data_IF_898329991457
#
_entry.id   IF_898329991457
#
_cell.length_a   1.000
_cell.length_b   1.000
_cell.length_c   1.000
_cell.angle_alpha   90.00
_cell.angle_beta   90.00
_cell.angle_gamma   90.00
#
_symmetry.space_group_name_H-M   'P 1'
#
loop_
_entity.id
_entity.type
_entity.pdbx_description
1 polymer ?
#
# COMPACT_ATOMS: atom_id res chain seq x y z
N UNK A 1 -4.06 -5.35 11.98
CA UNK A 1 -3.42 -4.47 11.22
C UNK A 1 -3.45 -5.00 9.69
N UNK A 2 -4.10 -3.92 9.19
CA UNK A 2 -4.38 -3.52 7.81
C UNK A 2 -3.08 -3.36 7.23
N UNK A 3 -2.79 -2.04 6.74
CA UNK A 3 -1.57 -1.80 6.34
C UNK A 3 -0.94 -0.62 6.77
N UNK A 4 0.19 -0.12 6.17
CA UNK A 4 0.75 1.50 6.83
C UNK A 4 1.73 1.40 7.55
N UNK A 5 2.46 0.16 7.83
CA UNK A 5 3.50 0.56 9.48
C UNK A 5 4.73 -0.38 8.65
N UNK A 6 5.86 0.65 8.93
CA UNK A 6 7.50 0.29 8.73
C UNK A 6 8.14 0.94 9.95
N UNK A 7 9.00 0.13 10.54
CA UNK A 7 9.91 0.33 11.55
C UNK A 7 10.66 2.05 10.83
N UNK A 8 10.99 2.58 12.48
CA UNK A 8 11.77 3.76 12.74
C UNK A 8 13.40 3.38 13.27
N UNK A 9 13.89 4.32 13.09
CA UNK A 9 15.05 4.34 13.37
C UNK A 9 15.05 3.95 15.01
N UNK A 10 14.23 3.72 15.98
CA UNK A 10 14.00 3.33 16.98
C UNK A 10 13.35 1.74 17.18
N UNK A 11 12.85 1.06 16.55
CA UNK A 11 12.23 0.25 16.55
C UNK A 11 12.89 -1.14 16.72
N UNK A 12 12.07 -2.09 18.21
CA UNK A 12 12.92 -3.18 18.62
C UNK A 12 12.51 -4.06 18.64
N UNK A 13 11.25 -4.01 17.91
CA UNK A 13 10.17 -4.79 17.76
C UNK A 13 10.87 -6.12 17.12
N UNK A 14 10.45 -7.59 17.66
CA UNK A 14 10.72 -8.53 16.52
C UNK A 14 9.52 -9.62 16.57
N UNK A 15 9.91 -10.34 15.16
CA UNK A 15 8.52 -11.58 15.00
C UNK A 15 8.28 -12.06 15.64
N UNK A 16 7.19 -12.95 16.34
CA UNK A 16 7.23 -14.11 17.35
C UNK A 16 6.69 -15.20 16.45
N UNK A 17 6.71 -16.17 16.87
CA UNK A 17 6.03 -17.58 16.37
C UNK A 17 4.35 -17.40 16.90
N UNK A 18 3.63 -17.38 15.23
CA UNK A 18 2.15 -16.93 15.19
C UNK A 18 1.62 -15.60 14.28
N UNK A 19 2.84 -14.67 14.73
CA UNK A 19 2.69 -13.59 13.38
C UNK A 19 2.22 -13.23 12.25
N UNK A 20 1.25 -12.92 11.80
CA UNK A 20 0.50 -13.15 10.29
C UNK A 20 1.13 -11.66 9.75
N UNK A 21 2.58 -11.60 9.17
CA UNK A 21 3.24 -10.38 8.52
C UNK A 21 2.81 -10.62 6.76
N UNK A 22 2.56 -9.20 6.81
CA UNK A 22 2.55 -8.93 5.42
C UNK A 22 3.70 -7.93 5.03
N UNK A 23 3.94 -8.28 3.45
CA UNK A 23 5.03 -7.87 3.47
C UNK A 23 4.92 -6.96 1.69
N UNK A 24 5.10 -6.16 2.04
CA UNK A 24 4.13 -4.99 0.77
C UNK A 24 5.67 -3.95 0.39
N UNK A 25 6.30 -4.64 -0.80
CA UNK A 25 7.14 -3.83 -1.40
C UNK A 25 7.25 -3.72 -2.71
N UNK A 26 7.45 -2.05 -2.80
CA UNK A 26 7.72 -0.78 -4.02
C UNK A 26 8.95 -1.14 -4.09
N UNK A 27 9.34 -1.44 -6.23
CA UNK A 27 10.46 -0.84 -6.60
C UNK A 27 10.52 0.00 -7.53
N UNK A 28 11.17 0.85 -8.15
CA UNK A 28 11.35 1.35 -9.20
C UNK A 28 12.43 1.65 -10.29
N UNK A 29 12.61 1.81 -11.27
CA UNK A 29 13.88 2.25 -12.20
C UNK A 29 13.32 3.45 -13.15
N UNK A 30 13.79 4.33 -12.34
CA UNK A 30 13.97 5.69 -13.19
C UNK A 30 12.29 6.51 -12.98
N UNK A 31 11.42 5.76 -11.67
CA UNK A 31 10.11 6.54 -11.87
C UNK A 31 8.95 5.07 -12.07
N UNK A 32 9.25 3.98 -12.92
CA UNK A 32 8.76 3.29 -12.93
C UNK A 32 8.36 2.23 -11.92
N UNK A 33 7.57 2.28 -11.69
CA UNK A 33 7.07 1.21 -10.18
C UNK A 33 6.35 -0.24 -10.78
N UNK A 34 7.18 -0.75 -9.39
CA UNK A 34 6.49 -2.01 -9.14
C UNK A 34 6.21 -1.92 -8.00
N UNK A 35 4.74 -2.53 -7.49
CA UNK A 35 4.41 -2.95 -6.18
C UNK A 35 3.96 -4.30 -6.04
N UNK A 36 4.17 -5.45 -4.95
CA UNK A 36 3.94 -6.48 -4.82
C UNK A 36 3.88 -6.46 -3.21
N UNK A 37 2.91 -7.22 -3.18
CA UNK A 37 2.76 -7.74 -1.62
C UNK A 37 2.09 -9.25 -1.31
N UNK A 38 2.52 -10.02 -0.34
CA UNK A 38 2.11 -11.09 0.23
C UNK A 38 2.25 -11.18 1.69
N UNK A 39 1.33 -12.54 1.92
CA UNK A 39 1.33 -12.60 3.65
C UNK A 39 2.30 -14.06 3.58
N UNK A 40 3.07 -14.10 5.08
CA UNK A 40 3.50 -14.54 5.99
C UNK A 40 3.36 -15.18 6.97
N UNK A 41 2.79 -16.25 7.73
CA UNK A 41 2.06 -16.61 9.25
C UNK A 41 4.31 -16.99 9.82
N UNK A 42 4.66 -16.97 10.75
CA UNK A 42 5.59 -16.99 11.25
C UNK A 42 5.65 -18.23 12.30
N UNK A 43 6.27 -19.31 11.68
CA UNK A 43 6.34 -20.90 12.78
C UNK A 43 5.47 -21.70 12.77
N UNK A 44 4.15 -21.22 12.00
CA UNK A 44 3.00 -21.99 12.38
C UNK A 44 1.78 -21.63 10.84
N UNK A 45 0.73 -22.24 10.90
CA UNK A 45 0.10 -22.62 9.81
C UNK A 45 -1.59 -21.99 10.05
N UNK A 46 -1.66 -21.32 11.16
CA UNK A 46 -2.98 -21.15 11.94
C UNK A 46 -3.96 -20.55 10.72
N UNK A 47 -3.15 -19.56 10.17
CA UNK A 47 -3.96 -18.54 9.08
C UNK A 47 -3.85 -19.28 7.59
N UNK A 48 -3.33 -20.10 7.26
CA UNK A 48 -3.01 -20.47 5.86
C UNK A 48 -4.33 -20.50 4.97
N UNK A 49 -5.29 -20.65 5.30
CA UNK A 49 -6.87 -20.34 4.34
C UNK A 49 -6.81 -19.33 4.55
N UNK A 50 -6.68 -18.42 5.46
CA UNK A 50 -6.99 -16.52 5.13
C UNK A 50 -5.82 -16.01 3.86
N UNK A 51 -4.41 -16.74 4.19
CA UNK A 51 -3.75 -16.35 3.38
C UNK A 51 -4.13 -17.18 2.08
N UNK A 52 -3.85 -17.92 1.68
CA UNK A 52 -4.78 -18.50 0.19
C UNK A 52 -5.84 -18.04 -0.30
N UNK A 53 -7.01 -17.55 0.46
CA UNK A 53 -8.00 -16.86 0.21
C UNK A 53 -7.60 -15.21 -0.14
N UNK A 54 -6.54 -14.28 0.09
CA UNK A 54 -6.39 -13.31 -0.55
C UNK A 54 -5.23 -13.45 -1.98
N UNK A 55 -4.47 -14.66 -2.39
CA UNK A 55 -3.99 -15.41 -2.80
C UNK A 55 -4.94 -15.59 -4.23
N UNK A 56 -6.10 -16.66 -3.94
CA UNK A 56 -7.08 -16.81 -4.90
C UNK A 56 -8.14 -15.44 -5.33
N UNK A 57 -8.57 -14.50 -4.37
CA UNK A 57 -9.00 -13.38 -4.96
C UNK A 57 -8.09 -12.69 -5.79
N UNK A 58 -6.61 -12.82 -5.48
CA UNK A 58 -6.00 -11.98 -6.49
C UNK A 58 -5.98 -12.37 -7.66
N UNK A 59 -5.60 -13.72 -7.88
CA UNK A 59 -5.60 -14.48 -9.42
C UNK A 59 -7.04 -14.36 -9.69
N UNK A 60 -8.70 -13.76 -9.33
CA UNK A 60 -9.65 -14.01 -9.82
C UNK A 60 -9.58 -12.61 -10.34
N UNK A 61 -9.52 -11.72 -9.91
CA UNK A 61 -9.33 -10.66 -10.01
C UNK A 61 -8.44 -10.28 -11.42
N UNK A 62 -6.81 -10.64 -11.46
CA UNK A 62 -6.27 -10.65 -12.70
C UNK A 62 -7.12 -10.88 -13.65
N UNK A 63 -7.82 -12.49 -13.42
CA UNK A 63 -8.36 -13.06 -14.70
C UNK A 63 -9.37 -12.48 -15.14
N UNK A 64 -9.75 -11.45 -14.76
CA UNK A 64 -10.98 -9.98 -14.97
C UNK A 64 -10.32 -9.19 -15.87
N UNK A 65 -9.23 -8.29 -15.22
CA UNK A 65 -8.82 -7.45 -15.28
C UNK A 65 -8.24 -7.57 -17.31
N UNK A 66 -8.64 -6.52 -17.75
CA UNK A 66 -8.58 -6.44 -19.29
C UNK A 66 -9.15 -4.77 -19.76
N UNK A 67 -8.85 -4.64 -21.00
CA UNK A 67 -9.31 -3.58 -21.40
C UNK A 67 -10.86 -3.15 -21.81
N UNK A 68 -11.44 -1.90 -21.34
CA UNK A 68 -12.55 -1.62 -21.33
C UNK A 68 -13.40 -2.73 -20.06
N UNK A 69 -13.01 -3.54 -19.11
CA UNK A 69 -13.11 -3.80 -18.12
C UNK A 69 -13.17 -3.02 -17.03
N UNK A 70 -14.72 -2.79 -16.43
CA UNK A 70 -14.68 -1.37 -15.15
C UNK A 70 -14.26 -2.08 -13.85
N UNK A 71 -13.65 -1.22 -12.78
CA UNK A 71 -12.89 -1.41 -11.86
C UNK A 71 -14.03 -2.08 -11.10
N UNK A 72 -14.98 -1.95 -10.88
CA UNK A 72 -16.11 -2.29 -10.28
C UNK A 72 -16.31 -4.29 -10.41
N UNK A 73 -16.20 -4.31 -11.52
CA UNK A 73 -15.89 -6.13 -12.00
C UNK A 73 -15.01 -6.79 -10.97
N UNK A 74 -14.16 -6.22 -11.32
CA UNK A 74 -12.87 -6.37 -10.30
C UNK A 74 -13.13 -6.76 -8.95
N UNK A 75 -13.51 -5.74 -8.21
CA UNK A 75 -13.72 -5.80 -7.00
C UNK A 75 -15.41 -6.69 -6.75
N UNK A 76 -16.25 -7.09 -7.65
CA UNK A 76 -17.38 -8.16 -7.69
C UNK A 76 -16.28 -9.53 -7.73
N UNK A 77 -15.19 -9.80 -8.66
CA UNK A 77 -14.75 -10.90 -8.55
C UNK A 77 -13.74 -11.36 -7.29
N UNK A 78 -13.03 -9.81 -6.65
CA UNK A 78 -12.79 -10.22 -5.22
C UNK A 78 -13.81 -10.66 -3.95
N UNK A 79 -14.83 -9.97 -4.17
CA UNK A 79 -15.56 -10.04 -3.02
C UNK A 79 -16.09 -11.54 -2.82
N UNK A 80 -17.08 -12.10 -4.16
CA UNK A 80 -17.27 -13.04 -4.20
C UNK A 80 -16.84 -14.23 -3.68
N UNK A 81 -15.06 -14.27 -4.12
CA UNK A 81 -14.00 -15.12 -4.06
C UNK A 81 -13.92 -15.28 -2.40
N UNK A 82 -13.62 -14.06 -1.93
CA UNK A 82 -13.36 -13.62 -0.71
C UNK A 82 -14.47 -14.51 0.59
N UNK A 83 -15.85 -13.71 0.25
CA UNK A 83 -16.97 -13.95 0.55
C UNK A 83 -17.45 -15.63 0.76
N UNK A 84 -17.27 -16.46 -0.12
CA UNK A 84 -17.85 -17.88 -0.51
C UNK A 84 -16.44 -18.68 0.39
N UNK A 85 -15.41 -18.23 0.59
CA UNK A 85 -14.54 -18.98 1.70
C UNK A 85 -14.75 -18.24 3.09
N UNK A 86 -15.88 -17.74 3.19
CA UNK A 86 -16.67 -17.57 4.85
C UNK A 86 -15.21 -16.34 5.45
N UNK A 87 -14.71 -15.42 4.48
CA UNK A 87 -14.12 -14.64 5.05
C UNK A 87 -14.66 -12.98 4.33
N UNK A 88 -14.24 -12.11 4.88
CA UNK A 88 -14.25 -10.42 4.51
C UNK A 88 -13.42 -9.92 3.43
N UNK A 89 -13.67 -9.04 2.16
CA UNK A 89 -12.84 -7.93 2.33
C UNK A 89 -12.71 -6.69 2.91
N UNK A 90 -11.65 -5.81 2.72
CA UNK A 90 -11.15 -4.35 3.73
C UNK A 90 -11.93 -4.05 2.11
N UNK A 91 -13.18 -3.26 3.00
CA UNK A 91 -14.23 -2.35 1.80
C UNK A 91 -13.67 -1.26 1.46
N UNK A 92 -12.53 -0.61 2.68
CA UNK A 92 -12.19 0.88 2.42
C UNK A 92 -10.46 0.64 2.12
N UNK A 93 -10.14 -0.30 1.53
CA UNK A 93 -8.70 -0.59 1.29
C UNK A 93 -8.61 -1.42 -0.38
N UNK A 94 -8.72 -0.27 -1.30
CA UNK A 94 -8.25 -0.97 -2.59
C UNK A 94 -7.06 -0.85 -3.21
N UNK A 95 -6.66 -1.85 -4.46
CA UNK A 95 -5.97 -1.26 -4.98
C UNK A 95 -6.04 0.09 -6.17
N UNK A 96 -4.63 0.44 -6.68
CA UNK A 96 -4.75 1.91 -7.60
C UNK A 96 -3.75 1.67 -8.72
N UNK A 97 -4.15 2.45 -9.48
CA UNK A 97 -3.46 2.95 -10.60
C UNK A 97 -2.06 3.80 -10.36
N UNK A 98 -1.39 3.26 -11.41
CA UNK A 98 0.50 3.71 -10.87
C UNK A 98 0.70 4.48 -12.29
N UNK A 99 1.47 5.54 -12.30
CA UNK A 99 2.21 6.16 -13.10
C UNK A 99 3.94 6.85 -12.76
N UNK A 100 4.62 6.88 -14.06
CA UNK A 100 5.83 7.27 -13.73
C UNK A 100 6.00 8.19 -12.09
N UNK A 101 6.75 7.97 -11.04
CA UNK A 101 6.63 8.83 -9.70
C UNK A 101 5.53 8.75 -8.98
N UNK A 102 4.15 8.49 -9.47
CA UNK A 102 3.40 8.44 -8.55
C UNK A 102 2.59 7.52 -8.44
N UNK A 103 2.77 6.68 -7.59
CA UNK A 103 2.13 5.80 -6.81
C UNK A 103 0.42 5.05 -6.95
N UNK A 104 -0.21 6.66 -6.60
CA UNK A 104 -1.96 6.97 -6.48
C UNK A 104 -2.19 7.91 -7.72
N UNK A 105 -2.26 7.08 -8.86
CA UNK A 105 -2.61 7.78 -10.20
C UNK A 105 -3.53 8.25 -9.89
N UNK A 106 -4.50 7.95 -9.08
CA UNK A 106 -5.93 8.01 -9.08
C UNK A 106 -7.23 7.27 -9.61
N UNK A 107 -6.64 5.98 -9.93
CA UNK A 107 -7.46 4.65 -10.50
C UNK A 107 -7.85 3.92 -9.17
N UNK A 108 -8.95 3.62 -8.68
CA UNK A 108 -8.84 2.54 -7.36
C UNK A 108 -9.46 1.34 -8.22
N UNK A 109 -9.06 0.52 -7.47
CA UNK A 109 -9.73 -0.93 -8.04
C UNK A 109 -10.24 -1.58 -6.93
N UNK A 110 -11.11 -1.40 -6.49
CA UNK A 110 -12.03 -1.93 -5.18
C UNK A 110 -11.68 -3.47 -4.78
N UNK A 111 -11.72 -3.67 -3.10
CA UNK A 111 -11.81 -4.99 -3.03
C UNK A 111 -13.27 -5.68 -2.69
N UNK A 112 -14.25 -4.67 -2.85
CA UNK A 112 -16.01 -4.93 -3.04
C UNK A 112 -16.72 -4.34 -3.92
N UNK A 113 -17.78 -4.96 -4.18
CA UNK A 113 -18.38 -5.08 -5.33
C UNK A 113 -19.25 -3.06 -5.40
N UNK A 114 -18.54 -2.68 -6.29
CA UNK A 114 -18.88 -1.16 -6.43
C UNK A 114 -19.68 -0.73 -8.43
N UNK A 115 -20.69 0.36 -8.40
CA UNK A 115 -21.40 0.31 -9.17
C UNK A 115 -20.50 1.24 -9.82
N UNK A 116 -20.04 0.87 -11.41
CA UNK A 116 -19.19 1.92 -11.79
C UNK A 116 -17.90 2.01 -11.73
N UNK A 117 -17.33 3.27 -11.76
CA UNK A 117 -15.90 3.19 -11.64
C UNK A 117 -14.75 3.84 -12.93
N UNK A 118 -13.70 3.41 -12.92
CA UNK A 118 -12.91 3.82 -14.15
C UNK A 118 -13.08 2.40 -15.13
N UNK A 119 -12.87 2.52 -16.22
CA UNK A 119 -12.88 1.19 -17.01
C UNK A 119 -11.67 1.44 -18.09
N UNK A 120 -11.10 0.31 -17.32
CA UNK A 120 -9.27 -0.05 -18.10
C UNK A 120 -9.29 0.01 -19.37
N UNK A 121 -8.14 1.04 -19.57
CA UNK A 121 -7.41 0.65 -21.27
C UNK A 121 -6.26 0.43 -21.25
N UNK A 122 -5.79 0.25 -22.71
CA UNK A 122 -4.73 -0.38 -22.68
C UNK A 122 -3.60 0.93 -22.00
N UNK A 123 -2.44 -0.20 -21.66
CA UNK A 123 -1.36 1.13 -21.22
C UNK A 123 -1.31 1.71 -19.58
N UNK A 124 -2.92 1.32 -19.32
CA UNK A 124 -3.13 1.49 -17.53
C UNK A 124 -1.97 0.58 -17.29
N UNK A 125 -1.56 0.63 -15.77
CA UNK A 125 -0.71 -0.11 -15.03
C UNK A 125 -1.11 -0.01 -14.16
N UNK A 126 -2.06 -0.60 -13.00
CA UNK A 126 -2.59 -0.96 -11.93
C UNK A 126 -2.19 -2.15 -10.87
N UNK A 127 -2.17 -1.31 -9.60
CA UNK A 127 -2.20 -2.47 -8.22
C UNK A 127 -3.22 -2.88 -8.03
N UNK A 128 -3.41 -4.40 -8.13
CA UNK A 128 -4.45 -5.08 -7.37
C UNK A 128 -3.83 -5.83 -6.34
N UNK A 129 -4.58 -5.53 -4.86
CA UNK A 129 -4.26 -6.05 -3.51
C UNK A 129 -5.60 -6.33 -2.82
N UNK A 130 -6.12 -7.28 -3.20
CA UNK A 130 -7.01 -7.81 -1.96
C UNK A 130 -6.63 -8.13 -0.87
N UNK A 131 -7.05 -7.02 0.40
CA UNK A 131 -7.44 -7.84 1.53
C UNK A 131 -8.08 -8.32 2.44
N UNK A 132 -7.98 -9.57 2.93
CA UNK A 132 -8.85 -10.22 3.71
C UNK A 132 -8.82 -10.57 4.89
N UNK A 133 -10.06 -10.39 5.88
CA UNK A 133 -10.16 -10.42 7.10
C UNK A 133 -10.84 -11.26 8.11
N UNK A 134 -10.64 -11.67 8.93
CA UNK A 134 -11.67 -12.62 9.75
C UNK A 134 -12.78 -11.80 10.69
N UNK A 135 -12.42 -10.32 10.42
CA UNK A 135 -12.71 -9.37 11.35
C UNK A 135 -14.18 -8.42 11.21
N UNK A 136 -13.54 -6.96 11.22
CA UNK A 136 -15.07 -6.24 10.83
C UNK A 136 -15.05 -6.35 9.20
N UNK A 137 -13.97 -6.16 8.45
CA UNK A 137 -13.68 -6.13 6.84
C UNK A 137 -13.56 -4.52 6.66
N UNK A 138 -13.27 -3.66 7.66
CA UNK A 138 -12.80 -1.86 7.52
C UNK A 138 -11.70 -1.74 8.36
N UNK A 139 -11.13 -0.63 7.98
CA UNK A 139 -9.78 -0.60 8.81
C UNK A 139 -9.48 1.34 8.94
N UNK A 140 -9.42 1.45 9.75
CA UNK A 140 -9.12 3.05 10.34
C UNK A 140 -8.07 2.92 11.45
N UNK A 141 -7.19 4.23 11.46
CA UNK A 141 -6.67 4.70 12.90
C UNK A 141 -5.57 6.12 12.47
N UNK A 142 -5.06 6.66 13.28
CA UNK A 142 -4.46 8.12 13.26
C UNK A 142 -2.86 7.93 13.82
N UNK A 143 -3.05 6.87 14.53
CA UNK A 143 -1.49 6.42 14.80
C UNK A 143 -0.47 6.01 13.59
N UNK A 144 0.64 6.67 14.07
CA UNK A 144 1.89 7.60 12.97
C UNK A 144 2.29 6.11 12.37
N UNK A 145 2.48 5.71 10.60
CA UNK A 145 3.09 4.34 10.22
C UNK A 145 4.46 4.72 10.09
N UNK A 146 5.08 5.92 10.46
CA UNK A 146 6.37 5.57 9.99
C UNK A 146 7.05 6.02 8.57
N UNK A 147 5.29 6.23 7.81
CA UNK A 147 5.53 6.43 6.29
C UNK A 147 5.09 8.13 5.69
N UNK A 148 5.92 8.58 5.33
CA UNK A 148 5.83 10.02 5.29
C UNK A 148 5.61 10.51 3.66
N UNK A 149 5.11 11.90 3.46
CA UNK A 149 4.79 12.70 2.30
C UNK A 149 5.29 13.78 2.29
N UNK A 150 5.32 14.57 0.96
CA UNK A 150 5.37 15.90 1.44
C UNK A 150 4.05 16.53 0.93
N UNK A 151 3.50 17.28 1.94
CA UNK A 151 2.19 18.28 1.31
C UNK A 151 2.12 19.14 0.82
N UNK A 152 2.88 19.92 0.62
CA UNK A 152 3.36 21.61 0.27
C UNK A 152 4.83 21.73 0.53
N UNK A 153 5.58 22.56 -0.43
CA UNK A 153 6.92 23.09 0.00
C UNK A 153 6.60 24.63 0.12
N UNK A 154 7.17 25.25 0.91
CA UNK A 154 7.41 26.35 1.56
C UNK A 154 8.26 27.23 2.07
N UNK A 155 8.69 28.18 2.52
CA UNK A 155 9.71 28.22 2.86
C UNK A 155 10.18 28.48 4.62
N UNK A 156 11.51 27.66 5.18
CA UNK A 156 11.27 27.22 6.46
C UNK A 156 12.53 27.97 7.18
N UNK A 157 12.74 28.78 7.71
CA UNK A 157 13.67 29.41 8.72
C UNK A 157 14.98 28.22 9.36
N UNK A 158 14.38 27.41 9.46
CA UNK A 158 15.08 26.57 10.10
C UNK A 158 16.21 26.07 9.14
N UNK A 159 17.22 26.22 8.91
CA UNK A 159 18.25 25.56 7.63
C UNK A 159 18.17 23.94 7.90
N UNK A 160 18.90 23.03 8.55
CA UNK A 160 18.38 22.07 8.60
C UNK A 160 17.47 21.49 8.01
N UNK A 161 16.08 21.59 8.69
CA UNK A 161 14.55 21.62 8.01
C UNK A 161 15.01 21.96 6.67
N UNK A 162 15.11 23.01 6.33
CA UNK A 162 15.12 23.35 4.98
C UNK A 162 15.98 22.24 4.16
N UNK A 163 16.89 22.31 4.48
CA UNK A 163 17.98 21.65 3.46
C UNK A 163 17.45 20.03 3.41
N UNK A 164 16.74 18.97 4.58
CA UNK A 164 16.52 17.89 4.81
C UNK A 164 15.42 18.23 3.79
N UNK A 165 14.44 18.92 3.77
CA UNK A 165 12.66 19.12 2.44
C UNK A 165 13.66 19.00 0.79
N UNK A 166 14.34 19.72 0.89
CA UNK A 166 14.86 19.66 -0.77
C UNK A 166 15.85 18.57 -1.07
N UNK A 167 16.58 18.09 -0.01
CA UNK A 167 17.23 16.33 0.08
C UNK A 167 16.09 15.31 -0.28
N UNK A 168 14.89 15.53 0.11
CA UNK A 168 13.62 14.51 0.42
C UNK A 168 12.90 14.92 -1.49
N UNK A 169 12.83 16.03 -1.86
CA UNK A 169 12.27 15.96 -2.93
C UNK A 169 13.39 15.52 -4.23
N UNK A 170 14.59 15.70 -3.68
CA UNK A 170 15.58 15.33 -4.86
C UNK A 170 15.61 13.99 -4.96
N UNK A 171 15.78 13.29 -4.05
CA UNK A 171 15.75 11.87 -3.50
C UNK A 171 14.44 11.04 -4.13
N UNK A 172 13.40 11.50 -3.60
CA UNK A 172 12.32 10.60 -3.35
C UNK A 172 11.06 11.10 -4.44
N UNK A 173 11.20 12.44 -5.06
CA UNK A 173 10.71 12.71 -6.19
C UNK A 173 9.11 12.68 -6.22
N UNK A 174 8.53 12.96 -4.81
CA UNK A 174 7.06 13.08 -4.44
C UNK A 174 6.80 11.37 -4.19
N UNK A 175 7.72 10.38 -4.23
CA UNK A 175 7.17 9.28 -3.42
C UNK A 175 6.93 9.12 -2.10
N UNK A 176 6.46 7.78 -1.35
CA UNK A 176 6.51 7.90 0.25
C UNK A 176 7.98 7.95 0.54
N UNK A 177 8.48 8.37 1.97
CA UNK A 177 9.25 7.62 2.21
C UNK A 177 9.22 7.48 3.73
N UNK A 178 10.91 6.80 4.48
CA UNK A 178 10.39 6.49 5.57
C UNK A 178 11.60 7.63 6.82
N UNK A 179 11.12 7.53 8.11
CA UNK A 179 12.21 8.11 9.17
C UNK A 179 13.63 7.84 9.06
N UNK A 180 13.90 6.15 9.18
CA UNK A 180 14.95 5.69 9.12
C UNK A 180 15.43 6.07 8.00
N UNK A 181 14.97 6.45 6.87
CA UNK A 181 15.85 6.72 5.77
C UNK A 181 16.30 8.24 5.67
N UNK A 182 16.15 9.12 6.70
CA UNK A 182 16.50 10.55 6.74
C UNK A 182 17.56 10.36 7.38
N UNK A 183 18.32 9.25 8.37
CA UNK A 183 19.51 9.48 9.14
C UNK A 183 20.50 9.11 7.66
N UNK A 184 20.03 8.82 6.46
CA UNK A 184 21.19 8.97 5.61
C UNK A 184 21.64 9.94 4.98
N UNK A 185 20.90 11.26 5.34
CA UNK A 185 20.60 12.48 4.66
C UNK A 185 21.32 13.25 5.86
N UNK A 186 20.34 13.65 7.41
CA UNK A 186 20.96 13.33 8.62
C UNK A 186 21.23 12.94 9.65
N UNK A 187 22.49 12.29 9.94
CA UNK A 187 22.97 11.05 10.94
C UNK A 187 22.14 11.64 11.95
N UNK A 188 22.30 12.42 13.07
CA UNK A 188 21.57 13.18 14.32
C UNK A 188 20.75 14.14 14.04
N UNK A 189 20.52 14.50 13.52
CA UNK A 189 19.22 15.51 13.19
C UNK A 189 17.71 15.60 12.01
N UNK A 190 18.05 13.76 11.87
CA UNK A 190 16.86 13.48 10.98
C UNK A 190 15.50 13.76 11.64
N UNK A 191 15.12 13.15 12.48
CA UNK A 191 14.14 13.33 13.48
C UNK A 191 13.63 14.48 14.12
N UNK A 192 14.74 14.70 14.21
CA UNK A 192 14.29 16.70 14.71
C UNK A 192 14.00 17.62 13.56
N UNK A 193 14.58 17.71 12.53
CA UNK A 193 14.13 18.21 10.91
C UNK A 193 12.65 18.20 10.68
N UNK A 194 12.30 16.08 10.53
CA UNK A 194 11.52 15.88 10.43
C UNK A 194 10.44 16.34 10.86
N UNK A 195 10.23 16.47 12.72
CA UNK A 195 9.31 16.65 13.30
C UNK A 195 8.84 18.71 13.12
N UNK A 196 9.62 19.34 13.13
CA UNK A 196 10.00 20.83 12.37
C UNK A 196 9.26 20.81 11.27
N UNK A 197 9.18 20.19 9.75
CA UNK A 197 8.68 19.86 8.76
C UNK A 197 7.13 19.69 9.03
N UNK A 198 6.85 18.68 9.71
CA UNK A 198 5.47 18.19 10.26
C UNK A 198 4.93 19.13 11.26
N UNK A 199 5.10 19.61 11.69
CA UNK A 199 4.76 20.72 12.62
C UNK A 199 4.32 22.35 11.65
N UNK A 200 5.52 22.46 10.88
CA UNK A 200 5.02 22.93 9.97
C UNK A 200 4.09 22.47 8.69
N UNK A 201 3.23 21.76 8.69
CA UNK A 201 2.74 20.95 7.73
C UNK A 201 3.14 20.65 6.92
N UNK A 202 4.24 20.45 6.45
CA UNK A 202 4.96 20.27 4.88
C UNK A 202 4.88 19.31 4.88
N UNK A 203 5.23 18.06 6.07
CA UNK A 203 4.86 16.86 5.39
C UNK A 203 3.88 16.33 6.48
N UNK A 204 3.07 15.33 5.65
CA UNK A 204 2.71 14.65 6.78
C UNK A 204 2.67 12.85 6.77
N UNK A 205 2.55 12.22 7.85
CA UNK A 205 2.68 10.66 7.71
C UNK A 205 1.47 10.18 7.18
N UNK A 206 1.25 8.89 6.27
CA UNK A 206 -0.16 8.29 6.24
C UNK A 206 -0.46 7.25 7.01
N UNK A 207 -1.37 7.29 8.11
CA UNK A 207 -1.81 6.35 9.10
C UNK A 207 -1.44 4.78 9.39
N UNK A 208 -1.05 4.51 9.90
CA UNK A 208 -1.36 3.33 10.41
C UNK A 208 -2.73 2.61 9.97
N UNK A 209 -3.38 2.18 9.49
CA UNK A 209 -4.69 0.91 9.30
C UNK A 209 -4.91 0.20 9.74
N UNK A 210 -5.52 -0.06 10.63
CA UNK A 210 -5.65 -0.70 11.98
C UNK A 210 -7.29 -1.50 11.59
N UNK A 211 -7.65 -2.80 11.70
CA UNK A 211 -8.66 -3.47 11.00
C UNK A 211 -9.29 -3.33 12.66
N UNK A 212 -10.72 -2.52 12.58
CA UNK A 212 -12.04 -2.10 13.01
C UNK A 212 -12.24 -2.93 14.00
N UNK A 213 -12.24 -4.94 13.81
CA UNK A 213 -12.76 -5.59 14.21
C UNK A 213 -11.48 -6.15 14.94
N UNK A 214 -10.68 -6.00 15.19
CA UNK A 214 -9.18 -6.44 15.74
C UNK A 214 -8.83 -8.16 15.16
N UNK A 215 -9.58 -8.26 13.83
CA UNK A 215 -9.44 -9.21 13.07
C UNK A 215 -7.89 -9.30 12.58
N UNK A 216 -7.57 -10.67 11.98
CA UNK A 216 -6.12 -10.83 11.21
C UNK A 216 -6.48 -10.52 9.81
N UNK A 217 -5.57 -9.49 9.07
CA UNK A 217 -5.55 -9.49 7.54
C UNK A 217 -4.48 -9.57 6.84
N UNK A 218 -4.54 -10.94 6.15
CA UNK A 218 -3.62 -11.04 4.85
C UNK A 218 -4.21 -10.42 3.44
N UNK A 219 -3.04 -9.69 2.52
CA UNK A 219 -2.77 -9.25 1.49
C UNK A 219 -1.81 -10.46 0.32
N UNK A 220 -2.33 -10.05 -0.55
CA UNK A 220 -1.85 -10.70 -2.01
C UNK A 220 -1.98 -9.14 -3.13
N UNK A 221 -0.75 -9.07 -3.58
CA UNK A 221 -0.58 -7.80 -4.62
C UNK A 221 0.51 -8.10 -5.63
N UNK A 222 -0.14 -8.00 -7.02
CA UNK A 222 0.52 -7.75 -8.06
C UNK A 222 0.44 -6.05 -8.28
N UNK A 223 1.15 -5.84 -9.48
CA UNK A 223 1.36 -4.91 -10.40
C UNK A 223 1.19 -5.45 -11.81
N UNK A 224 0.02 -5.08 -12.49
CA UNK A 224 -0.50 -5.17 -13.82
C UNK A 224 -0.34 -3.97 -14.75
N UNK A 225 -0.58 -4.73 -15.75
CA UNK A 225 -0.03 -3.72 -17.46
C UNK A 225 -1.48 -4.40 -17.97
N UNK A 226 -2.64 -3.22 -18.00
CA UNK A 226 -3.02 -3.24 -19.19
C UNK A 226 -2.86 -3.31 -20.30
N UNK A 227 -3.10 -4.33 -21.65
CA UNK A 227 -2.16 -4.83 -22.65
C UNK A 227 -3.69 -4.46 -23.76
N UNK A 228 -3.56 -4.57 -24.81
CA UNK A 228 -4.30 -4.35 -26.21
C UNK A 228 -5.36 -5.54 -26.20
N UNK A 229 -4.88 -7.27 -25.12
CA UNK A 229 -5.73 -8.04 -25.72
C UNK A 229 -6.22 -8.69 -24.20
N UNK A 230 -6.04 -8.28 -22.94
CA UNK A 230 -5.91 -8.56 -21.55
C UNK A 230 -5.25 -7.69 -20.69
N UNK A 231 -4.52 -8.35 -19.62
CA UNK A 231 -3.52 -7.62 -18.81
C UNK A 231 -2.10 -9.26 -18.45
N UNK A 232 -1.50 -8.31 -18.11
CA UNK A 232 -0.12 -8.97 -17.78
C UNK A 232 0.23 -8.73 -16.27
N UNK A 233 0.76 -9.06 -15.58
CA UNK A 233 1.11 -9.18 -14.63
C UNK A 233 3.02 -8.84 -14.89
N UNK A 234 3.33 -7.81 -14.28
CA UNK A 234 4.75 -7.31 -14.26
C UNK A 234 5.78 -7.99 -12.85
N UNK A 235 4.94 -8.57 -12.08
CA UNK A 235 5.39 -8.68 -10.72
C UNK A 235 5.14 -10.36 -9.84
N UNK A 236 5.64 -11.02 -11.01
CA UNK A 236 5.44 -12.41 -10.96
C UNK A 236 6.65 -13.48 -9.66
#
# INVERSE_FOLDING_TARGET
MGAHWTPSSKTTEVFSKGDLVKLDVGVHIDGYIGDNALTVEIGTSKYSKLVDTSREALNAAIEVAGPGINVGMIGYAVQTTIENRGYKPIANLTGHGIKRYNLHSGISVPNVKENGGTVLKPGDIIAIEPFVTDGAGRVGGKRNSNIYHIRQIRNIKDEKASKMIDEIQHRYKGLPFAERWLHNIQENDATNSLNKLMRAGMISYYPILDELGDGMVAQSEHTVLITNSGSEVLTN
#
